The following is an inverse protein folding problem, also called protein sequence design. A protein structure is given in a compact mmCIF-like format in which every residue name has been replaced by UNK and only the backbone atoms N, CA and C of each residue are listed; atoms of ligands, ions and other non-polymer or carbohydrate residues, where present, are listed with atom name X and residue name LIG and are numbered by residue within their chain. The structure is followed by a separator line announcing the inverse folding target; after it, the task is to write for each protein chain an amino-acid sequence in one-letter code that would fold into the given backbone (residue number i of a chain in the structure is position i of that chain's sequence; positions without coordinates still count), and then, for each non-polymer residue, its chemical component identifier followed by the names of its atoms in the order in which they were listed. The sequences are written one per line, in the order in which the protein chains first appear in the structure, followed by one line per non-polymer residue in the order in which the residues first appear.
data_IF_311949404800
#
_entry.id   IF_311949404800
#
_cell.length_a   1.000
_cell.length_b   1.000
_cell.length_c   1.000
_cell.angle_alpha   90.00
_cell.angle_beta   90.00
_cell.angle_gamma   90.00
#
_symmetry.space_group_name_H-M   'P 1'
#
loop_
_entity.id
_entity.type
_entity.pdbx_description
1 polymer ?
#
# COMPACT_ATOMS: atom_id res chain seq x y z
N UNK A 1 12.63 4.33 4.40
CA UNK A 1 11.36 4.06 4.65
C UNK A 1 10.22 3.99 3.41
N UNK A 2 9.03 2.70 3.39
CA UNK A 2 8.33 2.62 2.39
C UNK A 2 7.64 3.23 2.45
N UNK A 3 7.06 4.18 1.83
CA UNK A 3 5.11 4.26 1.54
C UNK A 3 4.41 3.10 0.69
N UNK A 4 3.40 2.80 0.83
CA UNK A 4 2.66 2.30 0.03
C UNK A 4 1.03 2.50 -0.13
N UNK A 5 0.93 3.04 -1.44
CA UNK A 5 -0.03 3.67 -1.67
C UNK A 5 -1.15 2.90 -2.53
N UNK A 6 -2.68 2.68 -2.51
CA UNK A 6 -3.56 1.87 -2.98
C UNK A 6 -4.44 3.51 -3.57
N UNK A 7 -5.18 3.35 -5.11
CA UNK A 7 -5.96 4.56 -5.03
C UNK A 7 -6.09 5.80 -4.55
N UNK A 8 -4.60 6.20 -4.55
CA UNK A 8 -4.35 7.86 -3.65
C UNK A 8 -4.29 7.71 -2.61
N UNK A 9 -4.16 6.63 -2.09
CA UNK A 9 -4.17 6.95 -0.33
C UNK A 9 -3.00 6.35 0.66
N UNK A 10 -2.45 6.49 1.43
CA UNK A 10 -1.34 5.65 1.95
C UNK A 10 -2.08 4.58 2.69
N UNK A 11 -1.59 3.30 2.17
CA UNK A 11 -2.19 2.65 3.45
C UNK A 11 -1.33 1.71 4.28
N UNK A 12 -0.14 1.73 3.61
CA UNK A 12 1.01 1.70 4.87
C UNK A 12 2.22 2.54 4.82
N UNK A 13 3.00 2.59 6.06
CA UNK A 13 4.20 2.76 5.88
C UNK A 13 5.06 2.69 7.27
N UNK A 14 6.31 1.95 6.50
CA UNK A 14 7.18 1.00 7.10
C UNK A 14 8.60 1.50 6.61
N UNK A 15 9.75 1.22 8.26
CA UNK A 15 11.21 0.91 7.70
C UNK A 15 11.00 -0.61 6.77
N UNK A 16 12.35 -0.75 5.69
CA UNK A 16 12.35 -1.57 4.82
C UNK A 16 11.92 -2.66 4.73
N UNK A 17 12.92 -3.10 6.03
CA UNK A 17 12.75 -4.38 6.40
C UNK A 17 11.82 -5.30 7.11
N UNK A 18 11.18 -4.13 8.15
CA UNK A 18 10.11 -4.37 9.05
C UNK A 18 8.60 -4.43 7.76
N UNK A 19 8.46 -3.68 6.73
CA UNK A 19 7.46 -4.17 5.43
C UNK A 19 7.89 -5.67 4.78
N UNK A 20 8.98 -5.88 4.83
CA UNK A 20 9.18 -6.89 4.14
C UNK A 20 8.43 -8.07 5.08
N UNK A 21 9.46 -8.71 5.90
CA UNK A 21 9.25 -9.33 6.83
C UNK A 21 7.91 -9.28 8.31
N UNK A 22 7.11 -8.17 8.14
CA UNK A 22 5.49 -8.38 8.77
C UNK A 22 4.78 -7.03 8.36
N UNK A 23 4.63 -7.53 6.99
CA UNK A 23 3.43 -6.64 5.88
C UNK A 23 2.20 -6.61 6.59
N UNK A 24 1.69 -5.49 7.19
CA UNK A 24 0.60 -5.35 7.93
C UNK A 24 -0.75 -5.22 7.04
N UNK A 25 -0.49 -4.87 5.64
CA UNK A 25 -2.05 -4.40 4.86
C UNK A 25 -1.88 -5.45 4.38
N UNK A 26 -2.95 -6.02 4.00
CA UNK A 26 -3.74 -7.07 2.84
C UNK A 26 -2.74 -6.89 1.58
N UNK A 27 -2.80 -5.65 1.35
CA UNK A 27 -2.19 -5.21 -0.26
C UNK A 27 -0.78 -5.44 -0.17
N UNK A 28 -0.10 -5.25 0.64
CA UNK A 28 1.26 -5.14 0.74
C UNK A 28 1.35 -6.35 0.87
N UNK A 29 1.11 -7.20 1.71
CA UNK A 29 1.15 -8.96 1.76
C UNK A 29 0.78 -9.44 0.35
N UNK A 30 0.17 -8.95 -0.33
CA UNK A 30 -0.41 -9.30 -1.92
C UNK A 30 0.55 -9.23 -3.11
N UNK A 31 0.93 -7.67 -2.52
CA UNK A 31 2.25 -7.26 -3.12
C UNK A 31 3.52 -8.21 -3.09
N UNK A 32 3.85 -8.33 -2.17
CA UNK A 32 5.01 -8.47 -1.54
C UNK A 32 5.41 -10.44 -2.00
N UNK A 33 4.26 -11.12 -2.13
CA UNK A 33 3.72 -12.16 -2.67
C UNK A 33 4.13 -12.85 -3.93
N UNK A 34 3.72 -11.30 -4.68
CA UNK A 34 4.37 -11.11 -6.36
C UNK A 34 5.83 -11.02 -6.85
N UNK A 35 6.83 -10.48 -5.82
CA UNK A 35 8.12 -10.89 -5.74
C UNK A 35 8.70 -11.68 -6.07
N UNK A 36 9.59 -12.03 -7.25
CA UNK A 36 9.89 -13.35 -7.75
C UNK A 36 11.18 -13.34 -7.04
N UNK A 37 11.32 -14.84 -6.57
CA UNK A 37 12.72 -15.64 -5.61
C UNK A 37 13.52 -15.78 -6.59
N UNK A 38 15.15 -15.00 -6.57
CA UNK A 38 15.91 -15.88 -7.36
C UNK A 38 16.16 -17.47 -7.28
N UNK A 39 15.99 -17.69 -5.70
CA UNK A 39 16.55 -19.13 -5.51
C UNK A 39 15.09 -19.89 -5.95
N UNK A 40 15.08 -20.93 -6.76
CA UNK A 40 14.36 -21.59 -7.38
C UNK A 40 13.20 -22.41 -6.49
N UNK A 41 14.31 -23.27 -5.26
CA UNK A 41 13.97 -24.03 -4.36
C UNK A 41 12.78 -23.17 -2.72
N UNK A 42 12.86 -21.76 -2.84
CA UNK A 42 12.23 -20.84 -2.19
C UNK A 42 11.42 -20.60 -2.78
N UNK A 43 11.26 -20.12 -4.49
CA UNK A 43 10.61 -19.80 -5.01
C UNK A 43 9.13 -20.90 -4.95
N UNK A 44 9.44 -21.74 -5.67
CA UNK A 44 8.77 -23.18 -4.99
C UNK A 44 7.61 -23.10 -3.75
N UNK A 45 8.37 -23.21 -2.57
CA UNK A 45 7.74 -22.77 -1.34
C UNK A 45 6.72 -21.79 -1.11
N UNK A 46 6.89 -20.49 -2.02
CA UNK A 46 6.04 -19.16 -1.88
C UNK A 46 4.17 -19.76 -2.60
N UNK A 47 3.46 -19.30 -1.59
CA UNK A 47 1.91 -19.25 -1.94
C UNK A 47 1.93 -17.42 -2.33
N UNK A 48 1.83 -17.45 -4.02
CA UNK A 48 1.13 -16.30 -4.63
C UNK A 48 -0.53 -16.15 -4.30
N UNK A 49 -0.20 -14.87 -3.81
CA UNK A 49 -1.72 -14.45 -3.38
C UNK A 49 -2.20 -13.88 -5.05
N UNK A 50 -3.03 -14.21 -5.73
CA UNK A 50 -4.07 -13.74 -6.15
C UNK A 50 -4.78 -13.15 -6.14
N UNK A 51 -4.57 -11.55 -6.38
CA UNK A 51 -5.89 -10.34 -6.04
C UNK A 51 -7.17 -10.86 -6.90
N UNK A 52 -8.09 -11.00 -6.58
CA UNK A 52 -9.82 -11.46 -7.34
C UNK A 52 -9.70 -9.88 -7.58
N UNK A 53 -10.56 -10.18 -8.82
CA UNK A 53 -11.65 -8.61 -9.42
C UNK A 53 -10.63 -7.54 -9.54
N UNK A 54 -11.00 -6.53 -10.84
CA UNK A 54 -10.09 -5.65 -11.48
C UNK A 54 -9.88 -4.05 -10.53
N UNK A 55 -9.11 -3.75 -10.87
CA UNK A 55 -8.66 -2.68 -10.07
C UNK A 55 -9.93 -1.55 -9.88
N UNK A 56 -10.58 -1.05 -9.41
CA UNK A 56 -11.25 0.09 -9.25
C UNK A 56 -11.21 1.65 -9.95
N UNK A 57 -11.90 2.43 -10.32
CA UNK A 57 -11.86 4.08 -11.18
C UNK A 57 -10.93 4.57 -10.00
N UNK A 58 -9.74 5.39 -9.78
CA UNK A 58 -9.69 6.11 -9.22
C UNK A 58 -10.55 7.62 -9.34
N UNK A 59 -11.21 7.74 -10.44
CA UNK A 59 -12.29 8.65 -10.21
C UNK A 59 -13.31 8.35 -9.30
N UNK A 60 -13.92 7.32 -9.47
CA UNK A 60 -15.08 6.71 -8.70
C UNK A 60 -14.81 6.07 -7.60
N UNK A 61 -13.74 6.14 -6.83
CA UNK A 61 -12.99 5.31 -5.47
C UNK A 61 -14.15 4.47 -4.93
N UNK A 62 -13.81 3.41 -4.40
CA UNK A 62 -14.95 2.71 -2.95
C UNK A 62 -15.34 3.43 -2.01
N UNK A 63 -16.57 3.05 -1.64
CA UNK A 63 -17.10 3.54 -0.25
C UNK A 63 -15.98 2.92 0.92
N UNK A 64 -15.54 3.37 1.89
CA UNK A 64 -14.83 2.99 3.02
C UNK A 64 -13.83 2.70 2.75
N UNK A 65 -13.41 0.99 3.53
CA UNK A 65 -11.72 1.04 2.59
C UNK A 65 -11.77 0.97 1.18
N UNK A 66 -10.85 1.75 0.63
CA UNK A 66 -10.81 1.71 -0.80
C UNK A 66 -10.06 0.17 -1.84
N UNK A 67 -9.29 -0.37 -0.42
CA UNK A 67 -9.40 -1.79 -0.68
C UNK A 67 -10.19 -3.05 -0.75
N UNK A 68 -11.38 -2.69 -0.16
CA UNK A 68 -12.34 -4.02 0.14
C UNK A 68 -12.73 -4.31 -1.04
N UNK A 69 -12.89 -4.07 -2.33
CA UNK A 69 -13.38 -4.82 -3.02
C UNK A 69 -12.41 -5.83 -3.65
N UNK A 70 -11.42 -6.04 -2.98
CA UNK A 70 -10.43 -6.42 -3.63
C UNK A 70 -9.54 -7.64 -2.72
N UNK A 71 -10.47 -7.16 -1.48
CA UNK A 71 -9.46 -7.59 0.18
C UNK A 71 -10.02 -8.91 0.73
N UNK A 72 -9.05 -10.49 0.27
CA UNK A 72 -9.92 -11.55 0.62
C UNK A 72 -10.41 -11.61 2.30
N UNK A 73 -9.55 -10.19 2.88
CA UNK A 73 -10.27 -9.96 4.55
C UNK A 73 -11.10 -9.52 4.76
N UNK A 74 -12.34 -9.04 3.70
CA UNK A 74 -12.89 -7.68 3.64
C UNK A 74 -14.07 -8.15 4.85
N UNK A 75 -14.55 -7.39 6.07
CA UNK A 75 -15.99 -7.19 6.34
C UNK A 75 -16.98 -6.38 6.06
N UNK A 76 -18.10 -6.09 6.47
CA UNK A 76 -18.91 -5.04 6.03
C UNK A 76 -18.71 -3.39 6.47
N UNK A 77 -17.88 -3.89 7.82
CA UNK A 77 -17.34 -2.18 8.33
C UNK A 77 -15.97 -1.61 7.19
N UNK A 78 -15.21 -2.73 6.30
CA UNK A 78 -14.69 -2.01 5.32
C UNK A 78 -15.23 -1.73 3.83
N UNK A 79 -16.76 -2.03 3.76
CA UNK A 79 -17.54 -1.15 3.03
C UNK A 79 -18.07 0.01 3.09
N UNK A 80 -17.89 0.61 4.82
CA UNK A 80 -19.01 1.78 5.27
C UNK A 80 -18.04 2.44 5.47
N UNK A 81 -16.58 2.22 6.43
CA UNK A 81 -15.91 3.18 7.39
C UNK A 81 -14.57 3.45 6.51
N UNK A 82 -13.91 3.71 6.37
CA UNK A 82 -12.27 4.26 5.67
C UNK A 82 -11.74 4.23 7.26
N UNK A 83 -11.16 3.43 7.09
CA UNK A 83 -9.89 2.73 8.31
C UNK A 83 -9.15 4.16 8.50
N UNK A 84 -8.47 4.54 9.74
CA UNK A 84 -7.20 5.04 10.32
C UNK A 84 -5.82 4.44 9.67
N UNK A 85 -5.34 5.47 9.35
CA UNK A 85 -3.96 5.59 9.34
C UNK A 85 -3.59 5.60 10.90
N UNK A 86 -2.97 4.17 11.58
CA UNK A 86 -2.24 4.40 12.78
C UNK A 86 -1.00 3.73 12.96
N UNK A 87 -0.76 4.13 14.15
CA UNK A 87 0.64 3.63 14.26
C UNK A 87 0.67 1.98 14.64
N UNK A 88 1.40 1.05 14.61
CA UNK A 88 1.35 -0.27 15.24
C UNK A 88 2.90 -0.72 15.78
N UNK A 89 3.71 0.80 15.91
CA UNK A 89 5.15 0.71 16.83
C UNK A 89 6.07 0.75 16.00
N UNK A 90 7.16 1.10 16.30
CA UNK A 90 8.25 1.28 15.68
C UNK A 90 8.46 2.38 14.68
N UNK A 91 7.13 2.90 14.44
CA UNK A 91 6.76 3.51 13.17
C UNK A 91 6.59 3.10 11.62
N UNK A 92 5.81 1.83 12.37
CA UNK A 92 5.13 0.83 11.10
C UNK A 92 3.80 1.17 11.08
N UNK A 93 3.17 2.32 10.24
CA UNK A 93 1.97 3.09 10.01
C UNK A 93 1.25 1.83 8.92
N UNK A 94 -0.42 1.48 9.68
CA UNK A 94 -1.74 1.25 8.47
C UNK A 94 -2.47 1.20 8.40
N UNK A 95 -3.54 1.57 7.32
CA UNK A 95 -4.57 1.42 7.68
C UNK A 95 -6.03 0.42 7.07
N UNK A 96 -6.25 -0.64 8.29
CA UNK A 96 -6.80 -1.45 8.13
C UNK A 96 -7.86 -1.62 9.26
N UNK A 97 -8.89 -2.27 8.87
CA UNK A 97 -9.85 -2.85 9.89
C UNK A 97 -9.50 -4.43 10.31
N UNK A 98 -8.26 -4.82 9.46
CA UNK A 98 -8.14 -5.93 9.88
C UNK A 98 -6.51 -6.27 9.53
N UNK A 99 -5.63 -5.41 10.15
CA UNK A 99 -4.47 -5.65 10.43
C UNK A 99 -3.66 -6.85 10.67
N UNK A 100 -2.67 -7.13 9.54
CA UNK A 100 -2.27 -8.99 9.59
C UNK A 100 -0.76 -8.21 10.32
N UNK A 101 -0.29 -9.55 10.79
CA UNK A 101 0.92 -9.54 11.32
C UNK A 101 1.40 -8.44 12.17
N UNK A 102 0.34 -8.36 13.50
CA UNK A 102 0.10 -7.82 14.47
C UNK A 102 -0.25 -8.34 15.98
N UNK A 103 0.32 -8.26 16.86
CA UNK A 103 0.28 -8.96 17.88
C UNK A 103 -0.98 -8.48 18.77
N UNK A 104 -1.57 -9.19 19.40
CA UNK A 104 -2.88 -8.75 20.68
C UNK A 104 -2.32 -7.26 21.52
N UNK A 105 -0.93 -7.71 22.11
CA UNK A 105 -0.60 -6.64 22.90
C UNK A 105 -0.70 -5.30 21.90
N UNK A 106 -0.08 -5.12 20.71
CA UNK A 106 -0.25 -3.99 19.85
C UNK A 106 -1.31 -3.40 19.76
N UNK A 107 -1.64 -4.13 19.05
CA UNK A 107 -3.81 -3.94 18.91
C UNK A 107 -4.19 -3.16 20.05
N UNK A 108 -4.13 -3.54 21.28
CA UNK A 108 -4.60 -3.07 22.63
C UNK A 108 -3.90 -2.01 22.65
N UNK A 109 -2.54 -1.60 22.37
CA UNK A 109 -2.14 0.05 22.15
C UNK A 109 -2.49 1.07 21.38
N UNK A 110 -2.99 0.25 19.87
CA UNK A 110 -3.23 0.80 18.40
C UNK A 110 -3.89 2.15 19.21
N UNK A 111 -3.79 3.23 19.12
CA UNK A 111 -4.63 4.75 18.60
C UNK A 111 -4.69 5.43 17.66
N UNK A 112 -5.67 5.85 17.50
CA UNK A 112 -6.17 7.11 16.21
C UNK A 112 -5.08 7.92 16.02
N UNK A 113 -4.01 7.90 15.09
CA UNK A 113 -3.30 8.88 15.31
C UNK A 113 -3.84 10.01 14.55
N UNK A 114 -3.58 10.98 15.22
CA UNK A 114 -4.18 12.23 14.85
C UNK A 114 -3.56 13.15 13.53
N UNK A 115 -1.50 12.73 14.00
CA UNK A 115 -1.13 13.69 12.95
C UNK A 115 -0.37 12.86 11.46
N UNK A 116 -0.33 12.08 11.16
CA UNK A 116 0.39 11.30 10.23
C UNK A 116 -0.77 10.86 8.84
N UNK A 117 -1.50 12.16 8.56
CA UNK A 117 -1.82 12.64 7.29
C UNK A 117 -0.21 13.84 7.25
N UNK A 118 0.65 13.45 6.26
CA UNK A 118 1.82 14.37 5.90
C UNK A 118 0.39 15.72 5.21
N UNK A 119 0.58 16.43 6.48
CA UNK A 119 0.12 17.88 6.49
C UNK A 119 0.95 18.65 5.51
N UNK A 120 0.28 18.92 4.40
CA UNK A 120 0.37 19.50 3.11
C UNK A 120 1.88 18.89 2.25
N UNK A 121 1.79 18.31 0.97
CA UNK A 121 3.43 18.27 0.35
C UNK A 121 3.25 19.69 0.12
N UNK A 122 4.78 19.94 0.33
CA UNK A 122 5.58 20.95 0.57
C UNK A 122 5.76 21.51 -0.73
N UNK A 123 5.03 22.58 -0.77
CA UNK A 123 5.80 23.32 -2.70
C UNK A 123 6.73 22.66 -3.33
N UNK A 124 7.29 22.43 -2.72
CA UNK A 124 8.77 21.64 -3.21
C UNK A 124 8.54 20.70 -3.75
N UNK A 125 7.80 19.74 -3.47
CA UNK A 125 7.48 18.40 -4.16
C UNK A 125 6.18 18.49 -5.55
N UNK A 126 6.48 19.47 -6.07
CA UNK A 126 5.64 19.42 -7.58
C UNK A 126 6.25 18.99 -8.54
N UNK A 127 5.91 17.74 -9.19
CA UNK A 127 7.05 17.94 -10.40
C UNK A 127 7.24 19.08 -11.27
N UNK A 128 8.53 19.14 -11.55
CA UNK A 128 8.83 20.07 -12.94
C UNK A 128 8.09 19.74 -13.96
N UNK A 129 7.37 20.31 -14.50
CA UNK A 129 6.90 19.75 -16.16
C UNK A 129 8.05 19.84 -16.80
N UNK A 130 8.28 18.26 -17.34
CA UNK A 130 9.54 17.98 -18.27
C UNK A 130 8.83 18.66 -19.56
N UNK A 131 8.36 18.83 -20.58
CA UNK A 131 7.70 19.49 -21.20
C UNK A 131 8.55 20.71 -22.09
N UNK A 132 9.56 20.88 -21.85
CA UNK A 132 10.79 21.81 -22.33
C UNK A 132 12.01 20.94 -22.63
N UNK A 133 11.55 19.90 -23.01
CA UNK A 133 12.97 19.68 -24.00
C UNK A 133 12.43 18.94 -25.30
N UNK A 134 12.62 19.46 -26.36
CA UNK A 134 12.29 18.94 -27.82
C UNK A 134 12.37 17.63 -28.24
N UNK A 135 11.02 17.12 -28.64
CA UNK A 135 11.79 15.49 -28.95
C UNK A 135 12.20 15.80 -30.52
N UNK A 136 13.65 15.14 -30.44
CA UNK A 136 14.26 15.23 -31.61
C UNK A 136 13.53 13.41 -32.00
N UNK A 137 12.89 13.49 -33.38
CA UNK A 137 12.57 12.36 -33.77
C UNK A 137 13.94 11.26 -33.96
N UNK A 138 13.55 9.92 -33.57
CA UNK A 138 14.34 8.92 -33.52
C UNK A 138 14.65 8.70 -34.98
N UNK A 139 15.72 8.53 -35.58
CA UNK A 139 15.93 8.08 -37.09
C UNK A 139 15.72 6.97 -37.14
N UNK A 140 14.57 6.19 -38.49
CA UNK A 140 14.64 5.35 -39.00
C UNK A 140 16.00 4.80 -39.69
N UNK A 141 16.40 3.80 -39.56
CA UNK A 141 17.49 2.61 -40.27
C UNK A 141 16.78 2.54 -41.47
N UNK A 142 17.41 2.63 -42.09
CA UNK A 142 17.36 2.25 -43.50
C UNK A 142 17.89 1.02 -43.60
#
# INVERSE_FOLDING_TARGET
RIAVMYLGKLVELSPAEDLYLRPIMPYTEALLSAVPIPDPDLAHQRERIVLEGDVPSPINPPSGCRFHPRCRYMTDICKEVEPPLVEYGRGHLAACHHPLNVDRETLEQVRVSKTHTPGSAEEAAKPQDPGKQGAEPIPRSG
#
